data_IF_567145878220
#
_entry.id   IF_567145878220
#
_cell.length_a   1.000
_cell.length_b   1.000
_cell.length_c   1.000
_cell.angle_alpha   90.00
_cell.angle_beta   90.00
_cell.angle_gamma   90.00
#
_symmetry.space_group_name_H-M   'P 1'
#
loop_
_entity.id
_entity.type
_entity.pdbx_description
1 polymer ?
#
# COMPACT_ATOMS: atom_id res chain seq x y z
N UNK A 1 -38.91 -5.70 22.13
CA UNK A 1 -37.27 -5.26 21.40
C UNK A 1 -37.11 -4.35 21.02
N UNK A 2 -36.21 -3.73 22.30
CA UNK A 2 -36.29 -1.77 21.76
C UNK A 2 -35.31 -1.78 20.74
N UNK A 3 -35.58 -0.93 19.80
CA UNK A 3 -35.15 -0.45 18.08
C UNK A 3 -33.52 0.31 19.33
N UNK A 4 -33.76 1.03 20.06
CA UNK A 4 -32.45 1.85 20.66
C UNK A 4 -31.53 1.58 20.74
N UNK A 5 -31.73 0.10 21.56
CA UNK A 5 -30.48 -1.24 21.77
C UNK A 5 -29.72 -1.46 20.24
N UNK A 6 -30.78 -1.69 19.48
CA UNK A 6 -29.97 -2.18 17.92
C UNK A 6 -28.81 -1.00 17.78
N UNK A 7 -29.02 0.12 17.90
CA UNK A 7 -28.54 1.26 17.54
C UNK A 7 -27.35 1.24 17.45
N UNK A 8 -27.44 1.21 19.15
CA UNK A 8 -26.41 1.67 19.86
C UNK A 8 -25.19 0.17 20.28
N UNK A 9 -25.32 -0.70 19.98
CA UNK A 9 -24.92 -2.06 19.23
C UNK A 9 -23.92 -1.80 18.21
N UNK A 10 -25.00 -1.58 17.21
CA UNK A 10 -24.30 -1.32 15.79
C UNK A 10 -23.59 -0.24 15.88
N UNK A 11 -23.87 1.23 16.63
CA UNK A 11 -23.04 2.05 16.54
C UNK A 11 -21.51 1.65 17.01
N UNK A 12 -21.35 1.23 18.34
CA UNK A 12 -20.70 0.51 18.99
C UNK A 12 -19.46 -0.35 18.03
N UNK A 13 -20.31 -1.24 17.50
CA UNK A 13 -19.79 -2.28 16.57
C UNK A 13 -18.77 -1.47 15.48
N UNK A 14 -19.36 -0.95 14.69
CA UNK A 14 -19.00 0.02 13.36
C UNK A 14 -17.97 1.03 14.08
N UNK A 15 -17.70 1.45 15.18
CA UNK A 15 -16.83 2.43 15.69
C UNK A 15 -15.75 1.64 16.13
N UNK A 16 -16.14 0.40 16.64
CA UNK A 16 -14.67 -0.72 16.67
C UNK A 16 -13.95 -0.93 15.76
N UNK A 17 -14.94 -1.41 13.79
CA UNK A 17 -14.47 -1.69 13.37
C UNK A 17 -13.64 -0.62 12.43
N UNK A 18 -13.79 0.40 12.14
CA UNK A 18 -13.36 1.38 11.92
C UNK A 18 -12.24 2.21 12.73
N UNK A 19 -12.15 2.38 13.78
CA UNK A 19 -11.10 2.27 14.72
C UNK A 19 -9.57 0.99 14.66
N UNK A 20 -9.99 -0.38 13.97
CA UNK A 20 -9.12 -1.25 13.87
C UNK A 20 -8.89 -0.94 12.61
N UNK A 21 -9.52 -0.50 11.79
CA UNK A 21 -9.44 -0.37 10.18
C UNK A 21 -8.35 0.92 9.99
N UNK A 22 -8.87 1.74 10.81
CA UNK A 22 -7.38 2.97 10.75
C UNK A 22 -5.64 2.81 11.36
N UNK A 23 -6.31 1.78 12.34
CA UNK A 23 -5.54 1.10 13.35
C UNK A 23 -4.26 0.45 12.24
N UNK A 24 -4.79 -0.04 11.70
CA UNK A 24 -4.19 -1.19 10.54
C UNK A 24 -3.68 -0.38 9.54
N UNK A 25 -4.35 0.18 8.59
CA UNK A 25 -3.43 1.23 7.67
C UNK A 25 -2.67 1.87 8.29
N UNK A 26 -2.77 2.49 9.68
CA UNK A 26 -1.65 2.91 9.90
C UNK A 26 -0.58 2.81 9.97
N UNK A 27 -0.88 1.80 10.38
CA UNK A 27 0.50 0.53 11.20
C UNK A 27 0.99 0.40 9.70
N UNK A 28 0.51 -0.41 8.66
CA UNK A 28 0.77 -0.41 7.00
C UNK A 28 1.50 0.27 6.68
N UNK A 29 1.29 1.73 6.89
CA UNK A 29 2.26 2.87 6.26
C UNK A 29 3.24 2.92 6.85
N UNK A 30 3.50 3.18 8.03
CA UNK A 30 4.50 3.31 8.97
C UNK A 30 5.36 2.24 8.85
N UNK A 31 4.99 1.07 8.66
CA UNK A 31 5.70 -0.57 8.48
C UNK A 31 6.46 -0.34 7.09
N UNK A 32 5.52 0.40 6.11
CA UNK A 32 6.10 0.13 4.99
C UNK A 32 7.34 1.40 4.82
N UNK A 33 6.45 2.73 5.43
CA UNK A 33 7.59 3.45 5.14
C UNK A 33 9.09 3.03 5.79
N UNK A 34 9.31 2.24 6.87
CA UNK A 34 10.07 2.24 7.77
C UNK A 34 10.64 0.87 6.72
N UNK A 35 10.42 0.01 6.30
CA UNK A 35 10.46 -1.37 5.34
C UNK A 35 11.44 -0.82 4.29
N UNK A 36 10.42 0.45 3.51
CA UNK A 36 11.24 0.94 2.07
C UNK A 36 12.89 1.71 2.39
N UNK A 37 12.87 2.04 3.82
CA UNK A 37 14.20 2.88 3.98
C UNK A 37 15.33 2.34 4.99
N UNK A 38 14.89 0.66 5.02
CA UNK A 38 15.98 0.11 5.91
C UNK A 38 16.34 -1.13 4.85
N UNK A 39 15.26 -1.14 3.56
CA UNK A 39 16.22 -1.77 2.62
C UNK A 39 17.25 -1.46 2.11
N UNK A 40 18.60 -1.77 1.71
CA UNK A 40 19.71 -1.67 1.22
C UNK A 40 19.15 -1.31 0.12
N UNK A 41 19.97 0.14 -0.57
CA UNK A 41 19.09 0.52 -1.81
C UNK A 41 18.50 1.76 -2.22
N UNK A 42 18.69 2.79 -1.89
CA UNK A 42 17.95 3.79 -1.56
C UNK A 42 17.78 4.10 -3.19
N UNK A 43 16.33 4.19 -3.39
CA UNK A 43 15.52 4.32 -4.63
C UNK A 43 16.32 5.80 -5.51
N UNK A 44 16.91 6.60 -4.84
CA UNK A 44 17.75 7.81 -4.83
C UNK A 44 18.97 7.33 -6.15
N UNK A 45 19.68 6.27 -5.08
CA UNK A 45 21.22 5.57 -5.62
C UNK A 45 21.13 4.79 -6.66
N UNK A 46 19.57 3.93 -6.99
CA UNK A 46 19.36 3.19 -8.11
C UNK A 46 18.96 4.05 -9.31
N UNK A 47 18.60 5.40 -8.88
CA UNK A 47 18.34 6.26 -9.78
C UNK A 47 19.56 6.91 -10.87
N UNK A 48 20.13 6.98 -9.82
CA UNK A 48 20.98 7.62 -10.20
C UNK A 48 22.39 6.39 -11.10
N UNK A 49 22.43 5.33 -10.26
CA UNK A 49 23.08 4.44 -11.08
C UNK A 49 22.12 4.44 -12.36
N UNK A 50 20.90 4.31 -12.67
CA UNK A 50 20.60 4.13 -13.87
C UNK A 50 20.49 5.06 -15.10
N UNK A 51 21.07 6.44 -14.51
CA UNK A 51 21.48 7.22 -15.52
C UNK A 51 22.55 7.31 -16.04
N UNK A 52 23.62 6.47 -14.98
CA UNK A 52 25.23 6.35 -14.94
C UNK A 52 24.86 5.48 -15.94
N UNK A 53 24.29 4.25 -16.21
CA UNK A 53 24.41 3.16 -17.26
C UNK A 53 23.91 3.64 -18.51
N UNK A 54 23.06 4.88 -18.66
CA UNK A 54 22.99 5.53 -19.43
C UNK A 54 23.77 6.67 -19.86
N UNK A 55 25.02 6.86 -19.80
CA UNK A 55 26.15 7.33 -19.75
C UNK A 55 25.89 9.57 -19.50
N UNK A 56 25.07 9.39 -18.48
CA UNK A 56 25.39 10.60 -17.81
C UNK A 56 26.64 10.37 -16.45
N UNK A 57 27.06 11.81 -16.70
CA UNK A 57 27.84 11.74 -15.41
C UNK A 57 27.32 11.70 -14.51
N UNK A 58 28.08 11.54 -13.23
CA UNK A 58 27.66 11.29 -12.02
C UNK A 58 26.90 12.63 -11.25
N UNK A 59 27.56 13.80 -11.41
CA UNK A 59 27.06 15.18 -11.14
C UNK A 59 25.85 15.23 -11.70
N UNK A 60 25.97 15.01 -12.76
CA UNK A 60 24.43 14.98 -13.79
C UNK A 60 23.17 14.38 -13.31
N UNK A 61 23.50 12.88 -13.63
CA UNK A 61 22.91 11.48 -12.72
C UNK A 61 21.77 12.67 -11.51
N UNK A 62 22.84 13.00 -10.46
CA UNK A 62 22.16 13.46 -9.13
C UNK A 62 21.21 14.56 -9.18
N UNK A 63 22.17 15.58 -10.04
CA UNK A 63 21.18 16.68 -10.44
C UNK A 63 19.80 16.39 -11.37
N UNK A 64 19.50 15.52 -12.53
CA UNK A 64 18.32 14.67 -13.03
C UNK A 64 17.41 14.02 -11.94
N UNK A 65 17.96 13.67 -11.20
CA UNK A 65 17.69 12.51 -10.09
C UNK A 65 16.76 13.94 -9.29
N UNK A 66 17.35 14.71 -8.32
CA UNK A 66 17.00 15.71 -7.91
C UNK A 66 15.88 16.79 -8.39
N UNK A 67 15.51 16.84 -9.53
CA UNK A 67 14.43 17.48 -10.52
C UNK A 67 13.48 16.14 -10.74
N UNK A 68 13.93 15.36 -10.95
CA UNK A 68 12.51 13.93 -11.20
C UNK A 68 12.01 13.51 -9.93
N UNK A 69 12.78 13.73 -8.90
CA UNK A 69 12.01 12.97 -7.52
C UNK A 69 11.78 14.02 -6.52
N UNK A 70 11.65 15.54 -6.92
CA UNK A 70 11.30 16.67 -5.53
C UNK A 70 11.84 16.25 -4.36
N UNK A 71 12.01 15.13 -4.03
CA UNK A 71 12.60 14.86 -3.00
C UNK A 71 13.93 15.45 -2.37
N UNK A 72 13.89 16.27 -2.07
CA UNK A 72 15.07 17.33 -0.49
C UNK A 72 15.76 16.44 -0.04
N UNK A 73 16.74 15.73 -0.20
CA UNK A 73 17.22 14.90 1.08
C UNK A 73 17.36 15.33 2.65
N UNK A 74 17.71 16.69 2.60
CA UNK A 74 18.09 17.72 3.50
C UNK A 74 16.92 17.88 5.01
N UNK A 75 16.03 17.32 5.00
CA UNK A 75 15.13 17.49 5.45
C UNK A 75 15.26 16.38 7.07
N UNK A 76 15.24 16.79 7.90
CA UNK A 76 15.05 16.28 9.50
C UNK A 76 14.10 14.25 8.77
N UNK A 77 14.33 13.47 9.15
CA UNK A 77 13.29 12.37 9.44
C UNK A 77 11.73 12.44 9.65
N UNK A 78 11.10 13.04 10.67
CA UNK A 78 10.46 12.88 11.15
C UNK A 78 9.53 14.07 10.26
N UNK A 79 10.05 14.85 9.29
CA UNK A 79 9.34 15.87 8.59
C UNK A 79 9.49 15.26 7.11
N UNK A 80 10.31 14.29 6.91
CA UNK A 80 9.85 13.34 5.38
C UNK A 80 8.72 12.72 6.19
N UNK A 81 8.23 12.12 7.21
CA UNK A 81 6.82 11.39 7.52
C UNK A 81 6.21 12.05 7.56
N UNK A 82 5.22 13.25 8.24
CA UNK A 82 4.79 13.79 7.84
C UNK A 82 4.39 14.54 6.42
N UNK A 83 5.13 14.61 5.95
CA UNK A 83 5.23 15.35 4.27
C UNK A 83 4.20 14.34 3.30
N UNK A 84 5.04 12.92 3.82
CA UNK A 84 4.64 11.42 3.25
C UNK A 84 3.02 11.29 3.78
N UNK A 85 2.88 11.16 5.27
CA UNK A 85 1.41 10.95 5.77
C UNK A 85 0.83 11.74 4.83
N UNK A 86 0.90 13.46 4.36
CA UNK A 86 0.01 14.08 4.39
C UNK A 86 -0.33 13.96 2.92
N UNK A 87 0.71 13.66 2.08
CA UNK A 87 0.50 13.51 0.84
C UNK A 87 -0.38 12.01 0.72
N UNK A 88 -0.32 11.17 1.35
CA UNK A 88 -1.15 9.93 1.38
C UNK A 88 -2.38 10.13 1.85
N UNK A 89 -2.63 11.04 2.50
CA UNK A 89 -3.97 11.50 2.93
C UNK A 89 -4.66 12.46 1.86
N UNK A 90 -4.22 13.22 1.26
CA UNK A 90 -4.57 14.31 0.09
C UNK A 90 -4.99 13.05 -0.73
N UNK A 91 -4.24 11.84 -1.04
CA UNK A 91 -4.54 10.44 -2.15
C UNK A 91 -3.23 10.96 -3.10
N UNK A 92 -2.13 11.13 -3.01
CA UNK A 92 -1.33 11.37 -3.83
C UNK A 92 0.00 10.32 -2.96
N UNK A 93 -0.27 9.13 -3.48
CA UNK A 93 0.89 8.26 -3.40
C UNK A 93 2.43 8.36 -4.13
N UNK A 94 2.39 9.73 -4.41
CA UNK A 94 4.01 10.05 -4.95
C UNK A 94 3.67 9.59 -6.69
N UNK A 95 5.06 9.80 -7.41
CA UNK A 95 5.88 9.06 -8.34
C UNK A 95 6.83 7.83 -7.76
N UNK A 96 6.24 6.83 -9.21
CA UNK A 96 7.30 5.78 -8.80
C UNK A 96 8.53 6.55 -9.35
N UNK A 97 9.39 5.79 -8.50
CA UNK A 97 10.99 6.34 -8.78
C UNK A 97 11.96 4.97 -8.80
N UNK A 98 11.00 3.75 -9.35
CA UNK A 98 12.31 2.18 -9.60
C UNK A 98 11.42 2.08 -10.59
N UNK A 99 9.98 1.74 -11.00
CA UNK A 99 9.36 0.75 -12.20
C UNK A 99 9.27 1.80 -13.41
N UNK A 100 8.53 2.60 -13.14
CA UNK A 100 8.37 3.86 -14.35
C UNK A 100 8.36 4.92 -13.89
N UNK A 101 9.82 5.64 -14.09
CA UNK A 101 10.49 6.68 -13.50
C UNK A 101 9.11 8.21 -14.30
N UNK A 102 8.69 8.56 -13.04
CA UNK A 102 7.51 10.12 -13.46
C UNK A 102 6.01 9.78 -13.52
N UNK A 103 5.03 7.88 -13.78
CA UNK A 103 4.15 7.51 -13.86
C UNK A 103 3.61 7.85 -11.76
N UNK A 104 2.92 8.31 -11.42
CA UNK A 104 1.89 8.10 -10.00
C UNK A 104 1.63 6.82 -9.99
N UNK A 105 2.19 6.65 -8.64
CA UNK A 105 2.01 4.87 -8.38
C UNK A 105 0.34 4.65 -8.44
N UNK A 106 -0.31 5.84 -7.78
CA UNK A 106 -2.09 5.50 -8.10
C UNK A 106 -2.36 5.10 -9.54
N UNK A 107 -1.82 5.18 -10.49
CA UNK A 107 -2.11 5.04 -12.27
C UNK A 107 -1.22 3.49 -11.94
N UNK A 108 -0.45 3.17 -11.40
CA UNK A 108 0.61 2.01 -11.67
C UNK A 108 -0.81 0.74 -10.81
N UNK A 109 -1.03 1.34 -9.49
CA UNK A 109 -2.16 0.54 -9.21
C UNK A 109 -3.68 0.16 -9.84
N UNK A 110 -3.65 1.40 -10.21
CA UNK A 110 -5.10 1.18 -11.26
C UNK A 110 -5.29 0.41 -11.99
N UNK A 111 -3.93 0.19 -13.13
CA UNK A 111 -3.41 -0.86 -14.00
C UNK A 111 -3.28 -2.25 -12.95
N UNK A 112 -2.61 -2.50 -12.08
CA UNK A 112 -3.06 -3.86 -11.49
C UNK A 112 -4.08 -4.15 -11.02
N UNK A 113 -5.31 -3.22 -10.48
CA UNK A 113 -6.64 -3.56 -9.50
C UNK A 113 -7.31 -4.84 -10.26
N UNK A 114 -7.74 -4.39 -11.57
CA UNK A 114 -8.28 -5.38 -12.21
C UNK A 114 -8.16 -7.06 -11.89
N UNK A 115 -6.97 -6.95 -12.18
CA UNK A 115 -6.33 -8.32 -11.73
C UNK A 115 -6.15 -8.85 -10.74
N UNK A 116 -5.90 -8.20 -9.42
CA UNK A 116 -5.99 -8.33 -8.32
C UNK A 116 -7.37 -8.82 -7.84
N UNK A 117 -8.62 -7.47 -8.15
CA UNK A 117 -9.98 -8.12 -8.11
C UNK A 117 -10.46 -9.71 -8.66
N UNK A 118 -9.81 -9.92 -9.77
CA UNK A 118 -10.49 -10.86 -10.60
C UNK A 118 -9.50 -12.26 -10.50
N UNK A 119 -8.13 -12.23 -9.35
CA UNK A 119 -7.81 -13.47 -8.80
C UNK A 119 -8.57 -13.76 -7.41
N UNK A 120 -8.59 -12.49 -6.65
CA UNK A 120 -9.43 -12.59 -5.41
C UNK A 120 -10.67 -12.98 -5.50
N UNK A 121 -11.66 -12.86 -6.51
CA UNK A 121 -12.69 -13.47 -6.88
C UNK A 121 -12.76 -14.46 -6.97
N UNK A 122 -12.11 -15.33 -8.03
CA UNK A 122 -12.00 -16.91 -8.48
C UNK A 122 -11.56 -17.54 -6.87
N UNK A 123 -10.49 -16.75 -6.27
CA UNK A 123 -10.12 -17.56 -4.96
C UNK A 123 -11.15 -17.71 -3.97
N UNK A 124 -11.54 -16.83 -3.57
CA UNK A 124 -12.77 -16.70 -2.85
C UNK A 124 -14.24 -17.75 -3.08
N UNK A 125 -14.02 -17.23 -4.42
CA UNK A 125 -15.43 -18.78 -4.77
C UNK A 125 -14.75 -19.89 -4.75
N UNK A 126 -13.29 -20.36 -5.12
CA UNK A 126 -13.23 -21.44 -5.02
C UNK A 126 -13.09 -22.20 -3.28
N UNK A 127 -12.64 -21.50 -2.62
CA UNK A 127 -12.02 -21.56 -1.18
C UNK A 127 -13.99 -21.51 -0.63
N UNK A 128 -14.58 -21.10 -0.95
CA UNK A 128 -16.00 -21.24 -0.47
C UNK A 128 -16.99 -22.90 -1.07
N UNK A 129 -16.60 -23.09 -2.24
CA UNK A 129 -16.98 -24.11 -2.56
C UNK A 129 -15.95 -25.32 -2.04
N UNK A 130 -15.15 -25.45 -1.89
CA UNK A 130 -14.52 -26.45 -1.10
C UNK A 130 -14.83 -26.55 0.40
N UNK A 131 -15.02 -25.33 1.14
CA UNK A 131 -15.14 -25.15 2.24
C UNK A 131 -16.69 -25.51 2.67
N UNK A 132 -17.69 -25.80 1.68
CA UNK A 132 -18.92 -26.00 1.88
C UNK A 132 -18.89 -27.22 1.75
N UNK A 133 -17.89 -27.79 0.24
CA UNK A 133 -18.22 -29.33 0.48
C UNK A 133 -17.61 -29.59 1.44
N UNK A 134 -16.49 -29.93 1.61
CA UNK A 134 -15.37 -30.47 2.97
C UNK A 134 -16.44 -30.76 4.29
N UNK A 135 -17.29 -29.17 4.84
CA UNK A 135 -18.42 -28.95 5.86
C UNK A 135 -19.39 -29.82 5.39
N UNK A 136 -19.83 -30.04 4.40
CA UNK A 136 -21.31 -31.06 4.04
C UNK A 136 -20.98 -32.60 4.10
N UNK A 137 -19.36 -32.83 3.86
CA UNK A 137 -18.70 -34.35 3.82
C UNK A 137 -18.48 -34.62 5.32
N UNK A 138 -18.11 -33.64 6.56
CA UNK A 138 -18.55 -33.65 7.74
C UNK A 138 -19.48 -34.13 8.32
N UNK A 139 -20.52 -33.45 7.86
CA UNK A 139 -21.56 -33.34 8.57
C UNK A 139 -22.14 -34.68 8.08
N UNK A 140 -21.94 -35.18 6.81
CA UNK A 140 -22.62 -36.61 6.88
C UNK A 140 -22.34 -37.63 7.53
N UNK A 141 -20.22 -37.49 7.79
CA UNK A 141 -19.88 -38.86 8.36
C UNK A 141 -20.18 -38.42 9.89
N UNK A 142 -20.66 -37.83 10.40
CA UNK A 142 -21.07 -37.77 12.03
C UNK A 142 -22.04 -38.00 12.10
N UNK A 143 -23.03 -38.80 11.49
CA UNK A 143 -23.92 -39.61 11.73
C UNK A 143 -23.67 -41.28 11.27
#
# INVERSE_FOLDING_TARGET
MNAERLVGVFRGWLLRRISILLITIFTAISINFFLLRIMPGNPIDILIQSYIDQGYGYDEAVIMVQRVVNFIPTKPLWAQYIDFLMNVFQGNLGRSMTVATGISVGRIIAGALPWTVFLLSISVVLSFAIGVLLGMYMAYNRN
#
